data_IF_291806789348
#
_entry.id   IF_291806789348
#
_cell.length_a   1.000
_cell.length_b   1.000
_cell.length_c   1.000
_cell.angle_alpha   90.00
_cell.angle_beta   90.00
_cell.angle_gamma   90.00
#
_symmetry.space_group_name_H-M   'P 1'
#
loop_
_entity.id
_entity.type
_entity.pdbx_description
1 polymer ?
#
# COMPACT_ATOMS: atom_id res chain seq x y z
N UNK A 1 -6.68 25.25 -0.65
CA UNK A 1 -7.69 23.85 -0.56
C UNK A 1 -6.48 22.75 -0.06
N UNK A 2 -7.21 22.08 0.95
CA UNK A 2 -6.50 20.58 1.16
C UNK A 2 -7.34 19.98 1.20
N UNK A 3 -7.28 18.86 0.57
CA UNK A 3 -8.27 17.59 0.39
C UNK A 3 -7.36 16.16 0.79
N UNK A 4 -8.77 15.39 1.81
CA UNK A 4 -8.15 14.24 2.27
C UNK A 4 -8.50 12.98 1.97
N UNK A 5 -7.91 11.62 1.28
CA UNK A 5 -8.46 10.78 1.16
C UNK A 5 -8.26 9.36 2.11
N UNK A 6 -9.08 8.92 2.33
CA UNK A 6 -8.82 7.56 2.88
C UNK A 6 -9.62 6.46 2.18
N UNK A 7 -8.63 5.24 2.19
CA UNK A 7 -9.26 3.93 1.35
C UNK A 7 -9.13 2.64 1.80
N UNK A 8 -9.61 1.61 2.13
CA UNK A 8 -9.54 0.36 2.92
C UNK A 8 -10.02 -0.84 1.96
N UNK A 9 -8.69 -1.27 1.98
CA UNK A 9 -9.91 -2.57 1.20
C UNK A 9 -9.21 -4.02 2.03
N UNK A 10 -10.54 -4.96 2.01
CA UNK A 10 -10.03 -5.98 3.04
C UNK A 10 -10.32 -7.46 1.62
N UNK A 11 -9.53 -8.37 1.94
CA UNK A 11 -9.94 -9.97 1.35
C UNK A 11 -9.42 -10.85 2.04
N UNK A 12 -9.94 -12.01 1.77
CA UNK A 12 -10.23 -13.29 2.11
C UNK A 12 -9.81 -14.05 1.46
N UNK A 13 -8.91 -15.29 1.18
CA UNK A 13 -8.66 -16.32 0.36
C UNK A 13 -9.16 -17.51 1.15
N UNK A 14 -10.20 -18.30 0.66
CA UNK A 14 -11.32 -19.00 0.90
C UNK A 14 -11.03 -20.68 0.09
N UNK A 15 -10.07 -21.12 0.54
CA UNK A 15 -9.85 -22.65 -0.31
C UNK A 15 -11.29 -23.63 0.04
N UNK A 16 -11.59 -23.83 -1.02
CA UNK A 16 -12.45 -24.84 -1.05
C UNK A 16 -12.22 -26.45 -0.60
N UNK A 17 -10.82 -26.54 -0.68
CA UNK A 17 -10.45 -27.63 0.07
C UNK A 17 -8.76 -27.68 0.11
N UNK A 18 -8.22 -28.82 0.93
CA UNK A 18 -6.57 -28.46 1.32
C UNK A 18 -6.57 -27.34 2.21
N UNK A 19 -7.12 -26.65 3.01
CA UNK A 19 -7.18 -25.66 3.99
C UNK A 19 -6.29 -25.99 4.97
N UNK A 20 -6.01 -27.06 5.22
CA UNK A 20 -5.22 -28.15 6.62
C UNK A 20 -3.37 -27.70 6.31
N UNK A 21 -3.78 -27.59 4.78
CA UNK A 21 -2.02 -27.39 4.13
C UNK A 21 -1.69 -26.29 3.95
N UNK A 22 -2.93 -24.95 2.96
CA UNK A 22 -2.85 -24.39 2.18
C UNK A 22 -3.35 -22.79 3.15
N UNK A 23 -3.58 -23.13 4.40
CA UNK A 23 -4.31 -21.95 5.17
C UNK A 23 -5.39 -21.30 4.52
N UNK A 24 -6.34 -20.23 5.44
CA UNK A 24 -6.53 -19.19 5.06
C UNK A 24 -5.78 -17.74 5.09
N UNK A 25 -5.66 -17.36 3.82
CA UNK A 25 -5.07 -15.81 4.06
C UNK A 25 -5.92 -14.64 4.05
N UNK A 26 -5.84 -13.64 5.29
CA UNK A 26 -6.35 -12.04 4.97
C UNK A 26 -5.69 -11.27 5.15
N UNK A 27 -6.05 -10.92 4.14
CA UNK A 27 -5.55 -9.53 3.59
C UNK A 27 -5.47 -7.96 3.61
N UNK A 28 -5.41 -6.87 4.30
CA UNK A 28 -5.85 -5.81 4.32
C UNK A 28 -4.90 -4.75 3.99
N UNK A 29 -5.36 -3.67 3.08
CA UNK A 29 -4.60 -2.49 3.07
C UNK A 29 -5.08 -1.39 3.26
N UNK A 30 -5.20 -0.23 3.67
CA UNK A 30 -5.10 1.23 4.15
C UNK A 30 -4.60 2.44 3.35
N UNK A 31 -4.80 2.64 2.89
CA UNK A 31 -4.22 4.08 1.90
C UNK A 31 -4.78 5.10 2.44
N UNK A 32 -3.17 6.10 2.89
CA UNK A 32 -4.42 7.54 3.16
C UNK A 32 -3.16 7.76 2.53
N UNK A 33 -4.18 9.30 1.97
CA UNK A 33 -3.41 10.64 1.11
C UNK A 33 -3.81 11.94 1.85
N UNK A 34 -3.26 12.69 1.46
CA UNK A 34 -3.47 14.46 1.80
C UNK A 34 -2.94 14.90 1.05
N UNK A 35 -3.51 15.58 0.18
CA UNK A 35 -3.45 16.86 -1.24
C UNK A 35 -3.09 18.32 0.13
N UNK A 36 -1.87 18.60 -0.59
CA UNK A 36 -1.31 19.79 -0.10
C UNK A 36 -1.61 21.13 -1.33
N UNK A 37 -2.23 21.84 -0.94
CA UNK A 37 -2.18 22.95 -1.96
C UNK A 37 -2.05 22.61 -3.69
N UNK A 38 -2.61 21.40 -3.86
CA UNK A 38 -2.79 20.96 -4.99
C UNK A 38 -1.30 19.90 -5.84
N UNK A 39 -0.12 20.24 -4.88
CA UNK A 39 1.16 19.81 -5.43
C UNK A 39 1.83 18.83 -4.95
N UNK A 40 1.74 18.92 -3.32
CA UNK A 40 2.35 17.80 -2.46
C UNK A 40 1.11 17.08 -2.13
N UNK A 41 1.52 15.48 -1.87
CA UNK A 41 0.35 14.35 -1.28
C UNK A 41 1.23 13.85 -0.72
N UNK A 42 2.03 13.67 0.74
CA UNK A 42 1.66 12.62 1.97
C UNK A 42 1.15 11.79 1.56
N UNK A 43 1.61 10.18 1.40
CA UNK A 43 1.09 9.04 1.06
C UNK A 43 1.44 8.37 2.79
N UNK A 44 0.63 7.48 2.48
CA UNK A 44 0.77 6.58 4.22
C UNK A 44 0.16 4.85 3.45
N UNK A 45 0.56 4.20 3.73
CA UNK A 45 0.10 2.77 2.95
C UNK A 45 0.67 1.58 4.24
N UNK A 46 -0.88 0.82 4.59
CA UNK A 46 -0.57 -0.23 5.69
C UNK A 46 -1.06 -1.05 4.52
N UNK A 47 -0.27 -1.87 4.27
CA UNK A 47 -0.56 -4.04 4.00
C UNK A 47 -0.71 -4.43 5.35
N UNK A 48 -1.43 -5.19 5.50
CA UNK A 48 -1.06 -6.37 6.49
C UNK A 48 -1.72 -7.73 5.74
N UNK A 49 -1.21 -8.43 6.34
CA UNK A 49 -1.60 -9.78 6.00
C UNK A 49 -1.25 -11.17 6.91
N UNK A 50 -2.23 -11.99 7.20
CA UNK A 50 -2.37 -12.64 8.20
C UNK A 50 -2.85 -13.98 8.10
N UNK A 51 -1.84 -15.15 8.19
CA UNK A 51 -2.28 -16.36 7.62
C UNK A 51 -2.80 -17.14 8.99
N UNK A 52 -4.27 -18.31 8.82
CA UNK A 52 -4.88 -19.01 10.00
C UNK A 52 -4.81 -20.36 9.40
N UNK A 53 -4.01 -21.44 9.87
CA UNK A 53 -3.76 -22.71 9.20
C UNK A 53 -3.35 -22.94 8.40
N UNK A 54 -2.55 -23.73 7.77
CA UNK A 54 -1.71 -24.39 7.10
C UNK A 54 0.03 -23.90 7.77
N UNK A 55 1.41 -23.94 6.68
CA UNK A 55 2.12 -23.65 7.40
C UNK A 55 2.46 -22.41 7.97
N UNK A 56 2.29 -21.73 7.76
CA UNK A 56 1.94 -20.21 8.03
C UNK A 56 1.37 -19.47 9.41
N UNK A 57 0.23 -21.06 10.21
CA UNK A 57 -0.58 -20.49 11.20
C UNK A 57 0.22 -19.58 11.97
N UNK A 58 -0.32 -18.83 12.21
CA UNK A 58 -0.29 -17.82 13.58
C UNK A 58 0.34 -16.61 13.09
N UNK A 59 0.98 -16.79 12.18
CA UNK A 59 2.01 -15.35 11.19
C UNK A 59 0.88 -14.60 10.83
N UNK A 60 1.71 -13.47 11.48
CA UNK A 60 1.14 -11.84 10.33
C UNK A 60 2.42 -10.79 9.91
N UNK A 61 2.21 -10.43 8.76
CA UNK A 61 2.83 -9.92 8.43
C UNK A 61 2.52 -8.36 7.69
N UNK A 62 3.37 -7.44 8.33
CA UNK A 62 2.75 -5.93 8.10
C UNK A 62 3.32 -5.27 7.46
N UNK A 63 3.18 -4.38 6.83
CA UNK A 63 3.86 -3.30 5.65
C UNK A 63 3.68 -2.08 5.95
N UNK A 64 4.21 -1.36 6.26
CA UNK A 64 3.98 0.46 6.14
C UNK A 64 4.92 1.12 5.39
N UNK A 65 3.88 1.75 4.51
CA UNK A 65 4.58 3.08 3.18
C UNK A 65 4.62 4.04 3.49
N UNK A 66 5.32 4.75 4.10
CA UNK A 66 5.54 6.35 3.86
C UNK A 66 5.89 6.41 2.54
N UNK A 67 4.95 7.59 2.04
CA UNK A 67 5.51 7.84 0.38
C UNK A 67 4.92 9.07 0.85
N UNK A 68 5.81 9.90 -0.48
CA UNK A 68 5.80 11.17 -1.12
C UNK A 68 5.20 11.74 -2.33
N UNK A 69 4.04 12.04 -3.28
CA UNK A 69 4.11 12.58 -4.15
C UNK A 69 4.14 14.06 -4.57
N UNK A 70 5.03 14.24 -5.38
CA UNK A 70 4.84 15.62 -5.68
C UNK A 70 4.69 15.88 -7.18
N UNK A 71 3.70 17.18 -7.38
CA UNK A 71 3.05 17.30 -8.82
C UNK A 71 2.32 18.39 -9.07
N UNK A 72 1.54 17.58 -10.25
CA UNK A 72 0.87 18.84 -11.21
C UNK A 72 1.70 19.69 -11.76
N UNK A 73 2.86 19.48 -12.35
CA UNK A 73 4.00 19.84 -13.10
C UNK A 73 3.49 20.03 -14.48
N UNK A 74 2.76 21.25 -15.12
CA UNK A 74 2.63 21.29 -15.70
C UNK A 74 3.48 20.58 -17.18
N UNK A 75 3.25 19.83 -18.37
CA UNK A 75 3.88 19.53 -19.35
C UNK A 75 3.37 19.92 -20.58
N UNK A 76 2.15 19.70 -21.20
CA UNK A 76 1.55 19.98 -22.08
C UNK A 76 -0.23 20.49 -21.50
N UNK A 77 -1.02 21.26 -22.58
CA UNK A 77 -2.02 22.10 -21.98
C UNK A 77 -3.38 21.51 -21.15
N UNK A 78 -3.70 19.73 -21.20
CA UNK A 78 -4.22 18.89 -20.08
C UNK A 78 -3.25 18.09 -19.41
N UNK A 79 -1.92 17.99 -19.71
CA UNK A 79 -0.82 16.87 -19.28
C UNK A 79 -0.48 17.51 -18.47
N UNK A 80 -0.30 16.71 -17.26
CA UNK A 80 0.02 17.17 -15.82
C UNK A 80 1.24 15.78 -15.32
N UNK A 81 2.37 15.83 -14.98
CA UNK A 81 3.70 15.24 -14.24
C UNK A 81 3.32 15.33 -12.10
N UNK A 82 3.47 14.01 -11.83
CA UNK A 82 3.21 13.62 -11.13
C UNK A 82 4.27 12.70 -10.94
N UNK A 83 5.67 12.86 -9.75
CA UNK A 83 6.81 12.14 -9.38
C UNK A 83 6.48 11.85 -7.90
N UNK A 84 6.57 10.43 -7.17
CA UNK A 84 6.17 10.14 -6.30
C UNK A 84 7.31 9.09 -5.66
N UNK A 85 7.88 8.78 -4.52
CA UNK A 85 8.60 7.93 -4.48
C UNK A 85 8.39 7.78 -2.85
N UNK A 86 8.52 6.65 -2.30
CA UNK A 86 8.15 5.80 -1.21
C UNK A 86 8.97 4.19 -0.73
N UNK A 87 9.19 4.25 0.51
CA UNK A 87 9.68 3.86 1.31
C UNK A 87 8.88 2.41 2.09
N UNK A 88 8.85 1.14 1.53
CA UNK A 88 8.14 -0.24 2.01
C UNK A 88 8.89 -0.83 3.36
N UNK A 89 8.33 -0.61 4.71
CA UNK A 89 8.69 -1.60 5.84
C UNK A 89 7.90 -2.63 6.75
N UNK A 90 9.31 -3.35 7.20
CA UNK A 90 8.16 -3.98 7.92
C UNK A 90 8.63 -4.21 9.10
N UNK A 91 6.98 -3.88 9.74
CA UNK A 91 6.36 -3.27 10.86
C UNK A 91 6.31 -4.60 12.04
N UNK A 92 6.53 -6.46 11.41
CA UNK A 92 6.50 -7.00 12.07
C UNK A 92 7.31 -7.89 12.35
N UNK A 93 7.17 -8.63 13.52
CA UNK A 93 8.77 -9.49 13.31
C UNK A 93 8.78 -10.61 12.29
N UNK A 94 7.43 -11.22 11.88
CA UNK A 94 7.66 -11.63 10.64
C UNK A 94 7.79 -11.15 9.66
N UNK A 95 8.71 -10.79 8.91
CA UNK A 95 8.83 -10.07 7.73
C UNK A 95 9.83 -11.23 6.41
N UNK A 96 9.42 -11.05 5.17
CA UNK A 96 9.64 -11.88 4.16
C UNK A 96 10.90 -11.30 3.38
N UNK A 97 10.64 -9.54 3.83
CA UNK A 97 11.52 -8.19 3.18
C UNK A 97 11.64 -7.19 4.04
N UNK A 98 12.84 -6.52 3.86
CA UNK A 98 12.53 -5.72 4.35
C UNK A 98 13.56 -4.27 3.90
N UNK A 99 13.02 -3.03 3.91
CA UNK A 99 13.31 -2.01 3.08
C UNK A 99 12.97 -2.12 1.76
N UNK A 100 11.93 -1.99 1.35
CA UNK A 100 11.61 -1.70 -0.41
C UNK A 100 11.69 -0.56 -0.96
N UNK A 101 12.48 -0.09 -1.96
CA UNK A 101 12.28 0.94 -2.21
C UNK A 101 11.32 1.16 -3.42
N UNK A 102 10.38 2.08 -3.21
CA UNK A 102 8.91 2.31 -4.62
C UNK A 102 9.00 3.88 -5.21
N UNK A 103 9.30 3.74 -6.25
CA UNK A 103 9.02 5.04 -7.32
C UNK A 103 8.00 4.44 -8.14
N UNK A 104 7.50 6.18 -8.34
CA UNK A 104 6.38 5.98 -9.34
C UNK A 104 6.07 7.20 -10.02
N UNK A 105 5.68 7.08 -11.41
CA UNK A 105 5.09 8.60 -11.51
C UNK A 105 3.51 8.40 -12.43
N UNK A 106 2.94 9.88 -11.97
CA UNK A 106 1.74 9.87 -12.70
C UNK A 106 1.57 10.37 -14.10
N UNK A 107 0.75 10.25 -14.59
CA UNK A 107 0.76 11.16 -15.58
C UNK A 107 -0.82 10.86 -15.99
N UNK A 108 -1.51 12.38 -15.32
CA UNK A 108 -2.87 12.26 -15.55
C UNK A 108 -3.81 12.74 -16.73
N UNK A 109 -4.29 12.67 -17.49
CA UNK A 109 -5.11 13.07 -18.90
C UNK A 109 -6.60 13.72 -18.61
#
# INVERSE_FOLDING_TARGET
MSEKSDKTTLAAGLPATGTDLLGRTIVSNTAVNYRIKGAIWPMLELNSTSWSGGTLDGKKEVFLTPGLVVGSFPLAERLHLGLGAGVQIAVSDFHRYNHRWIASVRVPF
#
